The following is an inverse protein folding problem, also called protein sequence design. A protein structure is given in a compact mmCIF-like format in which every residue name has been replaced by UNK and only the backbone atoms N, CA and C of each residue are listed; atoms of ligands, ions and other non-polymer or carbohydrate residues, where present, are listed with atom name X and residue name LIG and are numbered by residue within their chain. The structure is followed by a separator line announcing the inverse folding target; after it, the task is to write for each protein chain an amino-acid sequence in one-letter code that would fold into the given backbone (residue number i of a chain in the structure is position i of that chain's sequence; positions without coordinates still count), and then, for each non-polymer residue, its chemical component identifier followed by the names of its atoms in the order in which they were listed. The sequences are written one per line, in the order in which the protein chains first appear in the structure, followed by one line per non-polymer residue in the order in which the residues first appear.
data_IF_915303207767
#
_entry.id   IF_915303207767
#
_cell.length_a   1.000
_cell.length_b   1.000
_cell.length_c   1.000
_cell.angle_alpha   90.00
_cell.angle_beta   90.00
_cell.angle_gamma   90.00
#
_symmetry.space_group_name_H-M   'P 1'
#
loop_
_entity.id
_entity.type
_entity.pdbx_description
1 polymer ?
#
# COMPACT_ATOMS: atom_id res chain seq x y z
N UNK A 1 -28.55 19.78 73.50
CA UNK A 1 -29.11 17.99 73.26
C UNK A 1 -30.64 18.46 72.73
N UNK A 2 -31.53 18.69 71.74
CA UNK A 2 -32.82 18.42 72.00
C UNK A 2 -33.31 16.99 72.35
N UNK A 3 -34.63 17.11 72.92
CA UNK A 3 -35.12 16.12 73.16
C UNK A 3 -35.47 14.92 71.82
N UNK A 4 -35.61 15.59 70.29
CA UNK A 4 -35.33 15.18 68.96
C UNK A 4 -34.50 14.42 69.12
N UNK A 5 -33.00 15.20 69.28
CA UNK A 5 -31.20 14.34 69.08
C UNK A 5 -31.57 13.52 70.35
N UNK A 6 -31.91 13.35 71.50
CA UNK A 6 -31.91 11.83 72.49
C UNK A 6 -32.82 11.22 71.72
N UNK A 7 -33.97 10.99 71.12
CA UNK A 7 -34.91 9.99 70.54
C UNK A 7 -34.04 9.33 69.23
N UNK A 8 -33.67 10.57 68.41
CA UNK A 8 -33.23 9.99 67.31
C UNK A 8 -31.58 9.02 67.63
N UNK A 9 -30.80 9.35 68.37
CA UNK A 9 -29.85 8.79 68.52
C UNK A 9 -29.95 7.36 69.66
N UNK A 10 -31.36 7.17 70.52
CA UNK A 10 -31.86 5.72 70.94
C UNK A 10 -32.20 4.98 69.99
N UNK A 11 -32.99 6.04 68.90
CA UNK A 11 -33.51 4.80 67.95
C UNK A 11 -32.63 4.46 66.85
N UNK A 12 -31.39 4.94 66.30
CA UNK A 12 -30.23 4.52 65.66
C UNK A 12 -29.24 3.61 66.32
N UNK A 13 -28.98 3.68 67.82
CA UNK A 13 -28.68 2.46 68.30
C UNK A 13 -29.40 1.26 68.60
N UNK A 14 -30.70 1.69 68.89
CA UNK A 14 -31.09 0.42 68.82
C UNK A 14 -31.56 -0.23 67.43
N UNK A 15 -31.65 0.01 66.20
CA UNK A 15 -31.54 -0.02 65.03
C UNK A 15 -30.12 -1.65 64.48
N UNK A 16 -28.90 -0.72 65.46
CA UNK A 16 -28.00 -1.12 65.63
C UNK A 16 -27.87 -2.45 66.27
N UNK A 17 -28.00 -2.73 67.15
CA UNK A 17 -28.69 -3.79 68.00
C UNK A 17 -29.03 -4.79 67.62
N UNK A 18 -30.63 -4.22 67.03
CA UNK A 18 -31.49 -5.05 66.08
C UNK A 18 -31.13 -5.65 65.44
N UNK A 19 -29.68 -5.53 64.54
CA UNK A 19 -29.40 -6.44 63.65
C UNK A 19 -28.24 -7.58 64.24
N UNK A 20 -27.86 -7.75 65.67
CA UNK A 20 -27.40 -8.78 66.13
C UNK A 20 -28.63 -9.82 66.26
N UNK A 21 -27.86 -11.27 65.93
CA UNK A 21 -28.60 -12.63 66.13
C UNK A 21 -29.35 -12.37 67.37
N UNK A 22 -28.50 -12.31 67.96
CA UNK A 22 -28.85 -12.56 69.97
C UNK A 22 -30.24 -11.77 70.04
N UNK A 23 -29.42 -10.33 69.90
CA UNK A 23 -31.12 -9.63 70.34
C UNK A 23 -32.38 -9.66 69.50
N UNK A 24 -32.25 -9.96 67.90
CA UNK A 24 -33.27 -10.80 67.50
C UNK A 24 -34.00 -11.39 67.93
N UNK A 25 -33.02 -12.54 67.87
CA UNK A 25 -33.69 -13.78 68.44
C UNK A 25 -34.47 -14.06 70.22
N UNK A 26 -33.89 -12.83 71.01
CA UNK A 26 -34.05 -12.69 72.11
C UNK A 26 -35.64 -11.70 71.85
N UNK A 27 -35.69 -10.99 71.36
CA UNK A 27 -37.11 -10.19 71.63
C UNK A 27 -38.18 -11.60 70.90
N UNK A 28 -37.55 -12.47 70.15
CA UNK A 28 -38.69 -12.96 68.95
C UNK A 28 -39.03 -14.07 70.34
N UNK A 29 -38.04 -14.74 71.48
CA UNK A 29 -38.30 -15.37 71.78
C UNK A 29 -39.10 -15.20 72.92
N UNK A 30 -38.63 -14.22 73.86
CA UNK A 30 -39.44 -12.96 74.98
C UNK A 30 -40.62 -12.45 74.46
N UNK A 31 -40.93 -12.21 73.29
CA UNK A 31 -42.46 -11.86 72.76
C UNK A 31 -43.35 -13.47 72.82
N UNK A 32 -42.57 -14.69 72.30
CA UNK A 32 -43.35 -15.92 71.97
C UNK A 32 -43.69 -16.45 73.60
N UNK A 33 -42.55 -16.53 74.50
CA UNK A 33 -42.87 -17.04 75.89
C UNK A 33 -44.18 -15.87 76.52
N UNK A 34 -43.66 -14.44 76.15
CA UNK A 34 -44.56 -13.69 77.43
C UNK A 34 -45.73 -13.22 76.46
N UNK A 35 -46.29 -14.18 75.45
CA UNK A 35 -47.84 -13.59 74.77
C UNK A 35 -48.83 -13.38 75.47
N UNK A 36 -49.03 -14.09 76.07
CA UNK A 36 -50.15 -13.62 77.81
C UNK A 36 -49.77 -12.29 77.98
N UNK A 37 -49.33 -11.64 78.33
CA UNK A 37 -49.09 -10.33 79.03
C UNK A 37 -48.88 -9.28 78.32
N UNK A 38 -48.63 -9.80 77.10
CA UNK A 38 -48.44 -8.55 76.04
C UNK A 38 -49.50 -8.77 75.09
N UNK A 39 -50.52 -9.88 75.05
CA UNK A 39 -51.88 -9.43 74.48
C UNK A 39 -53.01 -8.83 75.16
N UNK A 40 -52.65 -9.37 76.74
CA UNK A 40 -53.92 -8.67 77.43
C UNK A 40 -53.37 -7.21 77.93
N UNK A 41 -52.60 -6.80 77.55
CA UNK A 41 -51.97 -5.20 78.00
C UNK A 41 -52.10 -4.57 76.62
N UNK A 42 -51.77 -5.19 75.24
CA UNK A 42 -52.71 -4.72 74.09
C UNK A 42 -53.96 -4.40 73.77
N UNK A 43 -54.73 -5.67 73.98
CA UNK A 43 -55.92 -5.94 73.29
C UNK A 43 -56.94 -6.45 74.39
N UNK A 44 -56.75 -6.20 75.62
CA UNK A 44 -57.70 -6.09 76.72
C UNK A 44 -58.90 -5.16 76.29
N UNK A 45 -60.05 -4.92 76.55
CA UNK A 45 -61.15 -3.96 76.62
C UNK A 45 -61.02 -3.28 77.78
N UNK A 46 -60.68 -3.65 78.89
CA UNK A 46 -60.54 -3.51 80.08
C UNK A 46 -59.43 -2.02 80.78
N UNK A 47 -59.91 -1.51 81.60
CA UNK A 47 -59.37 0.21 82.20
C UNK A 47 -58.02 -0.87 82.26
N UNK A 48 -56.82 0.46 82.03
CA UNK A 48 -55.68 0.05 82.08
C UNK A 48 -55.02 -0.35 83.56
N UNK A 49 -55.61 0.17 84.62
CA UNK A 49 -55.91 -0.26 86.12
C UNK A 49 -55.80 -1.75 86.29
N UNK A 50 -56.92 -2.35 85.61
CA UNK A 50 -56.88 -3.91 85.28
C UNK A 50 -56.41 -4.48 84.45
N UNK A 51 -55.64 -4.47 83.38
CA UNK A 51 -54.80 -4.73 82.65
C UNK A 51 -53.69 -4.95 83.54
N UNK A 52 -53.24 -4.03 84.07
CA UNK A 52 -52.12 -3.92 84.73
C UNK A 52 -51.89 -5.02 86.11
N UNK A 53 -52.89 -5.48 86.77
CA UNK A 53 -53.31 -6.25 87.67
C UNK A 53 -53.07 -7.41 87.57
N UNK A 54 -53.78 -7.67 86.09
CA UNK A 54 -53.43 -9.35 85.21
C UNK A 54 -52.38 -9.95 85.06
N UNK A 55 -51.82 -8.42 84.39
CA UNK A 55 -50.48 -8.78 84.25
C UNK A 55 -49.52 -9.30 85.39
N UNK A 56 -49.89 -8.18 86.48
CA UNK A 56 -48.99 -8.09 88.18
C UNK A 56 -49.32 -9.73 88.64
N UNK A 57 -50.55 -10.38 88.32
CA UNK A 57 -51.08 -11.65 88.92
C UNK A 57 -49.99 -12.77 87.35
N UNK A 58 -49.86 -12.20 86.63
CA UNK A 58 -48.95 -13.54 85.79
C UNK A 58 -47.64 -13.35 86.35
N UNK A 59 -47.04 -12.32 87.20
CA UNK A 59 -45.66 -12.45 87.31
C UNK A 59 -45.69 -12.28 89.08
N UNK A 60 -47.07 -12.65 89.87
CA UNK A 60 -46.85 -12.98 91.34
C UNK A 60 -45.70 -13.70 91.88
N UNK A 61 -45.85 -14.70 91.36
CA UNK A 61 -44.58 -15.95 91.72
C UNK A 61 -43.46 -16.22 90.98
N UNK A 62 -42.40 -15.80 92.07
CA UNK A 62 -41.37 -16.05 91.73
C UNK A 62 -40.45 -16.92 90.72
N UNK A 63 -41.51 -18.30 90.58
CA UNK A 63 -40.86 -18.82 89.97
C UNK A 63 -41.67 -18.59 87.97
N UNK A 64 -42.94 -17.85 87.77
CA UNK A 64 -42.79 -16.92 86.36
C UNK A 64 -42.62 -16.20 85.97
N UNK A 65 -41.95 -15.43 87.00
CA UNK A 65 -40.85 -14.80 86.78
C UNK A 65 -39.19 -14.78 86.12
N UNK A 66 -38.99 -15.55 87.21
CA UNK A 66 -37.52 -15.95 86.67
C UNK A 66 -38.02 -16.88 85.21
N UNK A 67 -38.83 -17.47 84.97
CA UNK A 67 -39.41 -18.54 83.68
C UNK A 67 -39.40 -17.74 82.84
N UNK A 68 -40.43 -16.61 82.71
CA UNK A 68 -40.24 -15.25 82.00
C UNK A 68 -38.75 -14.99 81.41
N UNK A 69 -38.03 -15.13 81.87
CA UNK A 69 -36.80 -13.93 81.98
C UNK A 69 -35.87 -15.21 81.44
N UNK A 70 -35.39 -16.06 82.12
CA UNK A 70 -34.41 -17.78 81.93
C UNK A 70 -34.66 -17.70 80.38
N UNK A 71 -36.02 -18.08 80.32
CA UNK A 71 -36.28 -19.38 79.25
C UNK A 71 -35.97 -18.52 77.85
N UNK A 72 -36.24 -17.61 77.89
CA UNK A 72 -35.99 -16.46 76.49
C UNK A 72 -34.55 -16.07 76.17
N UNK A 73 -33.52 -16.06 77.01
CA UNK A 73 -32.19 -16.16 77.39
C UNK A 73 -31.70 -17.25 77.31
N UNK A 74 -31.83 -19.02 77.67
CA UNK A 74 -31.59 -20.11 76.93
C UNK A 74 -31.71 -20.09 75.83
N UNK A 75 -33.26 -20.19 75.00
CA UNK A 75 -33.33 -20.29 73.60
C UNK A 75 -32.86 -19.36 72.88
N UNK A 76 -32.50 -18.03 73.47
CA UNK A 76 -31.49 -17.71 72.42
C UNK A 76 -29.83 -17.66 72.38
N UNK A 77 -29.01 -18.80 73.26
CA UNK A 77 -28.23 -19.33 73.36
C UNK A 77 -28.75 -20.80 72.56
N UNK A 78 -29.19 -21.39 72.61
CA UNK A 78 -30.01 -22.48 71.47
C UNK A 78 -30.22 -21.96 70.16
N UNK A 79 -30.68 -20.98 69.71
CA UNK A 79 -31.20 -20.49 68.32
C UNK A 79 -29.63 -20.15 67.53
N UNK A 80 -29.05 -19.11 68.41
CA UNK A 80 -27.56 -18.51 67.96
C UNK A 80 -26.13 -19.42 67.67
N UNK A 81 -26.31 -20.86 68.49
CA UNK A 81 -25.05 -21.59 68.77
C UNK A 81 -25.74 -22.93 68.79
N UNK A 82 -26.50 -23.78 68.58
CA UNK A 82 -27.13 -25.25 68.16
C UNK A 82 -27.50 -25.05 66.67
N UNK A 83 -28.43 -23.67 66.41
CA UNK A 83 -28.64 -24.01 64.51
C UNK A 83 -27.34 -23.85 63.78
N UNK A 84 -26.60 -22.91 64.32
CA UNK A 84 -25.34 -23.23 62.99
C UNK A 84 -24.80 -24.38 63.31
N UNK A 85 -24.61 -24.79 64.10
CA UNK A 85 -24.10 -26.28 64.50
C UNK A 85 -24.38 -27.33 64.06
N UNK A 86 -25.67 -27.56 63.93
CA UNK A 86 -26.62 -28.51 63.34
C UNK A 86 -26.69 -28.15 61.86
N UNK A 87 -26.53 -26.91 61.17
CA UNK A 87 -26.23 -26.73 60.14
C UNK A 87 -24.89 -26.88 59.32
N UNK A 88 -23.83 -26.67 60.36
CA UNK A 88 -22.39 -27.69 59.67
C UNK A 88 -22.53 -28.67 59.48
N UNK A 89 -23.13 -29.49 60.52
CA UNK A 89 -23.49 -30.84 61.08
C UNK A 89 -23.96 -31.48 59.70
N UNK A 90 -25.40 -31.41 59.47
CA UNK A 90 -26.06 -31.37 58.17
C UNK A 90 -25.10 -30.93 57.00
N UNK A 91 -24.48 -30.09 56.45
CA UNK A 91 -24.27 -30.15 55.39
C UNK A 91 -22.50 -30.82 55.26
N UNK A 92 -21.92 -31.09 55.88
CA UNK A 92 -20.90 -32.09 56.52
C UNK A 92 -21.39 -33.16 55.66
N UNK A 93 -22.81 -34.14 56.26
CA UNK A 93 -23.66 -34.86 56.05
C UNK A 93 -23.51 -35.65 54.61
N UNK A 94 -24.06 -33.88 53.88
CA UNK A 94 -24.49 -34.11 52.30
C UNK A 94 -23.36 -33.65 51.30
N UNK A 95 -22.57 -33.16 51.97
CA UNK A 95 -20.99 -32.81 51.15
C UNK A 95 -20.51 -33.94 50.16
N UNK A 96 -20.58 -35.13 50.63
CA UNK A 96 -20.52 -36.52 49.58
C UNK A 96 -21.30 -36.75 48.33
N UNK A 97 -22.59 -36.37 48.38
CA UNK A 97 -23.70 -36.57 47.59
C UNK A 97 -23.19 -34.94 46.59
N UNK A 98 -23.15 -34.18 47.32
CA UNK A 98 -22.60 -32.56 46.08
C UNK A 98 -21.48 -33.14 45.37
N UNK A 99 -20.06 -33.58 45.84
CA UNK A 99 -19.19 -33.75 45.19
C UNK A 99 -19.88 -35.00 44.10
N UNK A 100 -20.45 -36.06 44.51
CA UNK A 100 -20.68 -36.61 43.74
C UNK A 100 -21.85 -36.17 42.47
N UNK A 101 -22.43 -35.21 42.64
CA UNK A 101 -23.75 -34.46 41.87
C UNK A 101 -22.76 -33.70 40.48
N UNK A 102 -21.60 -33.13 41.43
CA UNK A 102 -20.44 -32.69 40.68
C UNK A 102 -19.69 -33.14 39.40
N UNK A 103 -19.43 -34.36 40.53
CA UNK A 103 -18.64 -35.08 39.28
C UNK A 103 -19.24 -35.81 37.94
N UNK A 104 -20.25 -36.07 38.76
CA UNK A 104 -21.59 -36.51 38.01
C UNK A 104 -21.86 -35.53 36.33
N UNK A 105 -21.50 -34.59 36.81
CA UNK A 105 -22.01 -33.00 35.63
C UNK A 105 -20.88 -32.58 34.85
N UNK A 106 -19.70 -32.92 35.75
CA UNK A 106 -18.68 -32.70 35.13
C UNK A 106 -18.31 -33.94 33.76
N UNK A 107 -18.43 -35.27 34.25
CA UNK A 107 -18.17 -36.76 33.56
C UNK A 107 -19.51 -36.04 32.21
N UNK A 108 -20.48 -35.88 32.29
CA UNK A 108 -20.79 -35.39 31.22
C UNK A 108 -20.67 -34.56 30.19
N UNK A 109 -20.12 -33.63 30.88
CA UNK A 109 -20.16 -32.44 29.99
C UNK A 109 -18.54 -32.63 29.33
N UNK A 110 -17.66 -33.31 29.85
CA UNK A 110 -16.62 -34.17 29.29
C UNK A 110 -17.19 -35.24 28.12
N UNK A 111 -17.75 -35.52 28.07
CA UNK A 111 -18.29 -36.40 27.34
C UNK A 111 -18.85 -35.97 26.09
N UNK A 112 -19.80 -35.04 26.29
CA UNK A 112 -20.18 -34.23 25.20
C UNK A 112 -19.01 -33.48 24.32
N UNK A 113 -17.79 -32.60 25.00
CA UNK A 113 -17.02 -32.75 24.75
C UNK A 113 -16.14 -33.51 23.53
N UNK A 114 -16.47 -34.24 24.35
CA UNK A 114 -15.01 -35.79 23.45
C UNK A 114 -16.06 -35.98 22.31
N UNK A 115 -17.45 -36.19 22.00
CA UNK A 115 -18.29 -35.90 21.04
C UNK A 115 -18.09 -35.08 20.20
N UNK A 116 -17.91 -33.66 20.36
CA UNK A 116 -17.50 -32.42 19.59
C UNK A 116 -16.21 -32.59 19.01
N UNK A 117 -15.07 -33.20 19.38
CA UNK A 117 -13.66 -33.23 19.05
C UNK A 117 -14.09 -34.34 17.78
N UNK A 118 -14.59 -35.74 17.99
CA UNK A 118 -15.33 -36.32 16.99
C UNK A 118 -15.74 -35.75 15.81
N UNK A 119 -16.61 -35.02 16.15
CA UNK A 119 -17.34 -34.43 15.15
C UNK A 119 -16.93 -33.57 14.22
N UNK A 120 -15.74 -32.33 14.88
CA UNK A 120 -14.86 -31.79 14.32
C UNK A 120 -13.79 -32.22 13.13
N UNK A 121 -13.33 -33.75 13.88
CA UNK A 121 -12.16 -34.64 12.79
C UNK A 121 -13.51 -34.77 12.18
N UNK A 122 -14.52 -35.79 11.96
CA UNK A 122 -15.20 -35.82 10.83
C UNK A 122 -15.63 -34.21 9.66
N UNK A 123 -15.61 -33.38 10.54
CA UNK A 123 -15.83 -32.62 9.81
C UNK A 123 -15.12 -32.18 8.79
N UNK A 124 -13.61 -32.21 9.07
CA UNK A 124 -12.78 -31.77 8.78
C UNK A 124 -11.87 -32.77 7.48
N UNK A 125 -12.37 -34.15 7.82
CA UNK A 125 -12.00 -35.41 6.72
C UNK A 125 -13.34 -34.79 5.52
N UNK A 126 -14.02 -34.81 6.04
CA UNK A 126 -15.38 -34.53 5.01
C UNK A 126 -15.02 -33.31 3.97
N UNK A 127 -14.63 -31.98 4.86
CA UNK A 127 -13.87 -30.70 4.18
C UNK A 127 -12.68 -31.23 3.48
N UNK A 128 -11.86 -31.85 3.63
CA UNK A 128 -10.85 -32.40 2.75
C UNK A 128 -11.07 -33.10 1.88
N UNK A 129 -12.09 -34.00 1.65
CA UNK A 129 -12.63 -34.92 0.72
C UNK A 129 -13.38 -34.13 -0.65
N UNK A 130 -13.97 -32.81 0.10
CA UNK A 130 -14.95 -32.20 -0.62
C UNK A 130 -13.72 -31.33 -1.33
N UNK A 131 -12.72 -30.60 -0.27
CA UNK A 131 -11.15 -29.51 -1.19
C UNK A 131 -10.25 -30.51 -2.18
N UNK A 132 -10.24 -31.96 -2.35
CA UNK A 132 -9.52 -32.52 -2.88
C UNK A 132 -9.85 -32.62 -4.50
N UNK A 133 -11.09 -32.88 -4.30
CA UNK A 133 -12.08 -32.82 -5.17
C UNK A 133 -11.98 -31.30 -6.34
N UNK A 134 -11.83 -30.17 -5.17
CA UNK A 134 -12.30 -28.73 -5.76
C UNK A 134 -10.66 -28.86 -6.62
N UNK A 135 -9.36 -29.17 -5.73
CA UNK A 135 -8.30 -28.42 -6.08
C UNK A 135 -8.29 -29.62 -7.48
N UNK A 136 -8.26 -31.07 -7.53
CA UNK A 136 -8.06 -31.81 -8.35
C UNK A 136 -9.02 -31.40 -10.30
N UNK A 137 -10.61 -30.26 -9.85
CA UNK A 137 -11.07 -29.73 -11.03
C UNK A 137 -10.14 -28.43 -11.26
N UNK A 138 -9.47 -27.84 -10.38
CA UNK A 138 -8.89 -26.74 -10.80
C UNK A 138 -7.30 -27.15 -11.30
N UNK A 139 -7.23 -28.32 -11.12
CA UNK A 139 -5.84 -28.36 -12.07
C UNK A 139 -6.23 -28.90 -13.19
N UNK A 140 -7.43 -30.11 -13.52
CA UNK A 140 -7.90 -30.07 -14.62
C UNK A 140 -8.61 -28.90 -15.27
N UNK A 141 -9.09 -27.61 -14.94
CA UNK A 141 -9.33 -26.48 -15.79
C UNK A 141 -7.63 -25.92 -16.22
N UNK A 142 -6.81 -25.99 -15.01
CA UNK A 142 -6.04 -25.38 -15.51
C UNK A 142 -4.79 -26.06 -16.18
N UNK A 143 -4.69 -27.11 -16.97
CA UNK A 143 -4.31 -28.04 -17.75
C UNK A 143 -5.23 -27.88 -19.15
N UNK A 144 -6.85 -27.79 -18.98
CA UNK A 144 -7.28 -27.28 -19.91
C UNK A 144 -6.68 -26.21 -21.15
N UNK A 145 -6.69 -24.85 -20.16
CA UNK A 145 -6.08 -23.53 -19.92
C UNK A 145 -5.58 -23.44 -21.03
N UNK A 146 -4.22 -24.45 -20.46
CA UNK A 146 -2.76 -24.50 -20.64
C UNK A 146 -3.02 -25.16 -22.65
N UNK A 147 -3.38 -26.12 -22.15
CA UNK A 147 -3.81 -27.49 -24.07
C UNK A 147 -4.17 -26.44 -24.57
N UNK A 148 -5.33 -25.51 -24.41
CA UNK A 148 -6.30 -24.12 -25.63
C UNK A 148 -5.21 -23.06 -25.68
N UNK A 149 -4.21 -22.68 -24.25
CA UNK A 149 -3.18 -21.42 -24.99
C UNK A 149 -1.98 -22.42 -26.12
N UNK A 150 -1.43 -23.40 -25.56
CA UNK A 150 -0.10 -24.03 -26.56
C UNK A 150 -0.88 -24.27 -28.00
N UNK A 151 -2.34 -24.57 -28.08
CA UNK A 151 -2.97 -24.78 -28.94
C UNK A 151 -3.28 -23.33 -30.35
N UNK A 152 -3.46 -22.34 -29.52
CA UNK A 152 -3.36 -20.48 -29.92
C UNK A 152 -1.89 -20.14 -30.28
N UNK A 153 -1.24 -20.65 -29.27
CA UNK A 153 0.65 -20.14 -29.56
C UNK A 153 1.08 -20.74 -30.77
N UNK A 154 0.50 -22.16 -31.28
CA UNK A 154 1.21 -23.33 -32.45
C UNK A 154 0.66 -22.09 -33.74
N UNK A 155 -0.93 -22.02 -33.48
CA UNK A 155 -1.81 -21.09 -34.83
C UNK A 155 -0.67 -20.19 -34.75
N UNK A 156 -0.77 -19.32 -33.73
CA UNK A 156 0.16 -17.40 -33.99
C UNK A 156 1.46 -17.75 -34.37
N UNK A 157 2.28 -19.10 -34.00
CA UNK A 157 3.19 -19.60 -35.02
C UNK A 157 3.25 -19.72 -36.26
N UNK A 158 2.51 -20.42 -36.46
CA UNK A 158 1.87 -20.83 -37.98
C UNK A 158 1.92 -19.50 -39.17
N UNK A 159 0.61 -18.81 -38.54
CA UNK A 159 0.42 -17.94 -39.10
C UNK A 159 1.23 -17.04 -39.39
N UNK A 160 2.34 -16.68 -38.11
CA UNK A 160 4.01 -15.89 -38.58
C UNK A 160 4.91 -16.98 -39.86
N UNK A 161 5.06 -17.78 -39.69
CA UNK A 161 5.75 -18.41 -40.49
C UNK A 161 5.07 -18.38 -42.28
N UNK A 162 4.04 -18.46 -42.37
CA UNK A 162 3.55 -18.00 -43.48
C UNK A 162 3.85 -16.20 -43.71
N UNK A 163 3.45 -15.61 -42.71
CA UNK A 163 3.22 -14.11 -43.02
C UNK A 163 5.46 -13.53 -43.38
N UNK A 164 6.10 -14.58 -42.66
CA UNK A 164 7.65 -14.59 -42.81
C UNK A 164 7.91 -14.68 -43.87
N UNK A 165 7.48 -15.95 -44.64
CA UNK A 165 7.59 -16.50 -45.88
C UNK A 165 7.16 -15.67 -47.05
N UNK A 166 5.79 -14.95 -46.80
CA UNK A 166 5.20 -13.97 -48.07
C UNK A 166 6.19 -12.73 -48.03
N UNK A 167 6.24 -12.40 -46.31
CA UNK A 167 7.39 -11.27 -46.97
C UNK A 167 8.56 -11.38 -47.61
N UNK A 168 9.19 -12.32 -47.18
CA UNK A 168 10.31 -12.82 -48.29
C UNK A 168 10.71 -13.06 -49.62
N UNK A 169 9.43 -13.31 -49.92
CA UNK A 169 9.04 -13.33 -51.29
C UNK A 169 8.75 -12.13 -52.14
N UNK A 170 8.01 -11.15 -51.36
CA UNK A 170 8.16 -9.97 -51.76
C UNK A 170 9.23 -9.25 -51.54
N UNK A 171 10.33 -9.26 -50.71
CA UNK A 171 11.61 -8.78 -50.62
C UNK A 171 12.35 -9.15 -52.09
N UNK A 172 12.25 -10.52 -52.19
CA UNK A 172 12.98 -11.18 -53.61
C UNK A 172 12.45 -10.57 -54.63
N UNK A 173 11.31 -10.82 -54.62
CA UNK A 173 10.59 -9.80 -56.13
C UNK A 173 10.92 -8.49 -55.97
N UNK A 174 11.01 -7.59 -55.17
CA UNK A 174 11.35 -5.97 -55.62
C UNK A 174 12.92 -6.12 -55.45
N UNK A 175 13.81 -7.22 -54.97
CA UNK A 175 14.94 -6.75 -54.94
C UNK A 175 15.77 -7.17 -56.37
N UNK A 176 14.84 -8.25 -57.25
CA UNK A 176 14.99 -8.92 -58.35
C UNK A 176 14.75 -7.26 -59.33
N UNK A 177 13.90 -6.91 -59.33
CA UNK A 177 13.41 -5.57 -60.23
C UNK A 177 14.09 -4.27 -59.59
N UNK A 178 14.27 -4.34 -58.32
CA UNK A 178 16.10 -3.10 -58.25
C UNK A 178 17.06 -3.53 -58.95
N UNK A 179 17.54 -4.61 -58.93
CA UNK A 179 18.85 -5.27 -59.56
C UNK A 179 18.52 -4.76 -61.30
N UNK A 180 17.33 -5.44 -61.48
CA UNK A 180 17.27 -5.04 -63.07
C UNK A 180 16.97 -3.63 -63.51
N UNK A 181 16.51 -2.46 -62.92
CA UNK A 181 16.62 -0.98 -62.62
C UNK A 181 18.30 -0.67 -63.14
N UNK A 182 19.31 -1.51 -61.98
CA UNK A 182 20.51 -1.42 -61.64
C UNK A 182 21.65 -1.50 -62.65
N UNK A 183 20.80 -2.53 -63.49
CA UNK A 183 21.61 -3.53 -64.65
C UNK A 183 21.02 -2.01 -65.91
N UNK A 184 19.43 -1.93 -66.28
CA UNK A 184 19.61 -0.95 -67.16
C UNK A 184 20.08 0.31 -66.35
N UNK A 185 20.35 0.98 -65.53
CA UNK A 185 21.05 2.29 -65.30
C UNK A 185 22.54 2.05 -66.01
N UNK A 186 23.12 1.31 -65.53
CA UNK A 186 24.80 0.84 -65.87
C UNK A 186 24.74 1.12 -67.69
N UNK A 187 23.84 0.35 -68.37
CA UNK A 187 24.10 0.14 -69.57
C UNK A 187 23.87 1.41 -69.68
N UNK A 188 22.85 2.61 -69.57
CA UNK A 188 22.46 3.77 -70.54
C UNK A 188 23.96 4.80 -69.64
N UNK A 189 24.40 4.63 -68.38
CA UNK A 189 25.75 5.15 -68.15
C UNK A 189 27.02 4.91 -69.20
N UNK A 190 26.84 3.73 -69.40
CA UNK A 190 28.04 3.05 -70.81
C UNK A 190 28.10 4.06 -72.50
N UNK A 191 26.37 4.28 -72.62
CA UNK A 191 26.40 4.57 -73.60
C UNK A 191 26.55 6.28 -73.48
N UNK A 192 26.63 6.88 -72.15
CA UNK A 192 26.88 8.23 -72.05
C UNK A 192 28.39 8.52 -71.81
N UNK A 193 29.41 7.54 -71.88
CA UNK A 193 30.72 7.49 -71.78
C UNK A 193 31.55 7.77 -72.95
N UNK A 194 30.54 7.78 -74.26
CA UNK A 194 31.13 8.11 -75.88
C UNK A 194 30.43 9.65 -75.72
N UNK A 195 30.44 10.51 -74.74
CA UNK A 195 30.32 12.07 -75.10
C UNK A 195 31.62 12.80 -75.27
N UNK A 196 32.11 12.96 -76.55
CA UNK A 196 33.44 13.54 -76.91
C UNK A 196 33.57 14.80 -76.21
N UNK A 197 34.69 14.98 -75.14
CA UNK A 197 35.25 16.15 -74.77
C UNK A 197 34.99 17.35 -75.29
N UNK A 198 35.27 17.44 -76.49
CA UNK A 198 35.25 18.96 -77.11
C UNK A 198 33.83 19.14 -77.50
N UNK A 199 32.74 18.19 -77.98
CA UNK A 199 31.57 19.06 -77.66
C UNK A 199 30.74 19.48 -76.06
N UNK A 200 31.52 19.22 -75.17
CA UNK A 200 31.28 19.73 -74.04
C UNK A 200 31.95 21.13 -74.14
N UNK A 201 32.94 21.31 -74.08
CA UNK A 201 33.62 22.08 -74.14
C UNK A 201 33.47 23.41 -75.57
N UNK A 202 32.69 22.68 -76.32
CA UNK A 202 31.91 23.72 -77.28
C UNK A 202 30.53 24.40 -76.81
N UNK A 203 30.04 23.58 -76.18
CA UNK A 203 28.74 23.92 -75.40
C UNK A 203 28.51 24.73 -74.73
N UNK A 204 29.62 24.51 -73.57
CA UNK A 204 29.81 26.01 -72.61
C UNK A 204 30.39 26.90 -73.05
N UNK A 205 30.71 27.21 -74.24
CA UNK A 205 31.47 28.19 -74.39
C UNK A 205 32.79 28.93 -73.85
N UNK A 206 33.91 27.97 -73.00
CA UNK A 206 34.54 28.50 -72.08
C UNK A 206 35.67 28.35 -72.79
N UNK A 207 35.97 30.07 -73.17
CA UNK A 207 37.52 30.83 -73.90
C UNK A 207 38.68 30.95 -72.35
N UNK A 208 39.79 30.77 -72.97
CA UNK A 208 41.14 30.88 -72.67
C UNK A 208 41.33 31.99 -71.58
N UNK A 209 40.69 32.53 -70.65
CA UNK A 209 40.46 33.57 -69.64
C UNK A 209 40.72 32.79 -67.84
N UNK A 210 41.29 31.64 -68.01
CA UNK A 210 41.01 31.50 -66.38
C UNK A 210 42.23 31.45 -65.50
N UNK A 211 43.07 32.17 -66.18
CA UNK A 211 44.40 32.74 -65.04
C UNK A 211 43.51 33.94 -64.25
N UNK A 212 42.49 34.27 -63.73
CA UNK A 212 42.37 35.46 -63.52
C UNK A 212 41.24 35.53 -61.78
N UNK A 213 40.50 34.25 -62.27
CA UNK A 213 39.26 33.87 -61.28
C UNK A 213 40.13 32.66 -60.48
N UNK A 214 41.02 32.65 -59.83
CA UNK A 214 41.17 31.89 -59.38
C UNK A 214 40.83 31.75 -57.46
N UNK A 215 40.94 32.59 -56.95
CA UNK A 215 40.35 33.04 -55.47
C UNK A 215 38.52 32.48 -55.53
N UNK A 216 37.86 33.21 -56.76
CA UNK A 216 36.54 32.97 -56.56
C UNK A 216 35.70 32.14 -56.75
N UNK A 217 36.23 30.94 -57.65
CA UNK A 217 35.72 29.81 -58.19
C UNK A 217 36.41 28.77 -57.19
N UNK A 218 37.23 28.76 -56.61
CA UNK A 218 38.14 27.85 -55.67
C UNK A 218 37.21 28.38 -54.37
N UNK A 219 36.84 29.34 -53.52
CA UNK A 219 35.67 29.68 -53.14
C UNK A 219 34.61 29.09 -53.04
N UNK A 220 33.89 29.32 -54.20
CA UNK A 220 32.81 29.07 -54.34
C UNK A 220 32.63 26.81 -54.70
N UNK A 221 33.49 26.58 -55.31
CA UNK A 221 33.64 25.28 -55.35
C UNK A 221 34.18 24.52 -53.65
N UNK A 222 34.73 25.47 -53.07
CA UNK A 222 34.97 24.86 -51.53
C UNK A 222 33.86 24.99 -51.18
N UNK A 223 32.96 26.34 -50.99
CA UNK A 223 31.45 26.69 -50.34
C UNK A 223 30.09 25.35 -51.03
N UNK A 224 30.77 24.94 -51.81
CA UNK A 224 29.67 23.94 -52.82
C UNK A 224 30.34 22.27 -52.00
N UNK A 225 31.73 21.97 -52.08
CA UNK A 225 31.90 21.32 -51.32
C UNK A 225 32.03 20.54 -49.94
N UNK A 226 32.34 22.07 -48.81
CA UNK A 226 32.00 21.90 -47.64
C UNK A 226 30.40 21.82 -47.00
N UNK A 227 29.55 22.24 -48.09
CA UNK A 227 28.10 22.33 -47.53
C UNK A 227 27.81 21.31 -48.23
N UNK A 228 27.81 20.14 -48.40
CA UNK A 228 27.33 18.63 -49.05
C UNK A 228 27.89 17.93 -47.37
N UNK A 229 28.78 18.24 -47.10
CA UNK A 229 29.24 17.58 -45.81
C UNK A 229 28.76 18.07 -44.31
N UNK A 230 28.03 17.19 -43.47
CA UNK A 230 27.42 17.44 -42.15
C UNK A 230 28.62 18.81 -41.28
N UNK A 231 29.33 19.73 -41.56
CA UNK A 231 30.65 20.37 -40.91
C UNK A 231 30.13 21.78 -40.34
N UNK A 232 28.46 22.37 -41.10
CA UNK A 232 28.08 23.29 -40.81
C UNK A 232 27.60 24.20 -39.74
N UNK A 233 27.18 23.49 -38.85
CA UNK A 233 27.47 23.95 -37.26
C UNK A 233 28.08 24.12 -36.35
N UNK A 234 29.64 23.59 -37.08
CA UNK A 234 30.83 24.01 -36.39
C UNK A 234 31.17 25.62 -37.13
N UNK A 235 30.97 25.59 -38.55
CA UNK A 235 31.22 27.33 -38.88
C UNK A 235 30.00 27.97 -38.52
N UNK A 236 29.08 27.81 -37.71
CA UNK A 236 28.42 28.99 -37.49
C UNK A 236 29.29 29.23 -36.15
N UNK A 237 29.62 27.99 -35.21
CA UNK A 237 30.14 28.10 -33.96
C UNK A 237 31.26 29.28 -34.09
N UNK A 238 32.07 29.17 -35.36
CA UNK A 238 33.58 30.12 -35.32
C UNK A 238 32.80 31.12 -35.47
N UNK A 239 31.90 31.83 -36.16
CA UNK A 239 31.03 33.41 -36.87
C UNK A 239 30.39 34.03 -35.76
N UNK A 240 30.21 32.82 -34.70
CA UNK A 240 29.15 33.87 -33.64
C UNK A 240 30.48 34.42 -33.05
N UNK A 241 31.81 33.52 -32.49
CA UNK A 241 32.95 34.17 -31.69
C UNK A 241 33.60 35.26 -32.20
N UNK A 242 33.48 35.45 -32.96
CA UNK A 242 33.66 37.05 -33.93
C UNK A 242 33.03 38.13 -33.26
N UNK A 243 32.06 37.84 -32.35
CA UNK A 243 31.39 38.77 -31.44
C UNK A 243 32.15 39.21 -29.94
N UNK A 244 33.38 38.49 -29.64
CA UNK A 244 33.93 38.55 -28.43
C UNK A 244 35.49 39.17 -28.92
N UNK A 245 35.52 40.22 -28.42
CA UNK A 245 36.69 40.96 -28.19
C UNK A 245 38.18 40.60 -28.69
N UNK A 246 38.11 39.21 -28.74
CA UNK A 246 39.54 38.36 -28.45
C UNK A 246 39.77 38.07 -29.83
N UNK A 247 39.38 37.16 -30.81
CA UNK A 247 39.06 36.90 -31.72
C UNK A 247 39.94 35.11 -31.65
N UNK A 248 39.88 34.94 -30.56
CA UNK A 248 40.36 33.68 -30.15
C UNK A 248 39.72 32.09 -29.95
N UNK A 249 39.63 31.21 -31.04
CA UNK A 249 39.03 29.64 -30.99
C UNK A 249 39.18 29.14 -29.82
N UNK A 250 38.57 28.45 -29.20
CA UNK A 250 39.13 26.89 -28.86
C UNK A 250 38.90 26.12 -29.57
N UNK A 251 40.07 25.08 -29.71
CA UNK A 251 40.16 24.03 -31.09
C UNK A 251 39.36 22.56 -30.12
N UNK A 252 39.10 22.62 -29.06
CA UNK A 252 38.54 21.57 -28.57
C UNK A 252 37.29 20.47 -28.91
N UNK A 253 36.29 21.84 -30.20
CA UNK A 253 34.88 21.35 -31.00
C UNK A 253 35.21 21.55 -31.65
N UNK A 254 36.67 21.19 -32.72
CA UNK A 254 36.67 21.50 -33.96
C UNK A 254 37.22 20.23 -34.40
N UNK A 255 37.00 19.17 -35.21
CA UNK A 255 37.73 17.72 -35.96
C UNK A 255 39.12 18.14 -35.94
N UNK A 256 39.62 17.78 -36.22
CA UNK A 256 41.09 18.21 -36.49
C UNK A 256 41.37 18.33 -38.17
N UNK A 257 41.01 16.82 -38.73
CA UNK A 257 40.93 17.15 -40.28
C UNK A 257 39.82 18.66 -40.90
N UNK A 258 38.96 19.26 -39.89
CA UNK A 258 38.56 19.93 -40.69
C UNK A 258 39.85 21.43 -40.15
N UNK A 259 40.08 21.64 -39.21
CA UNK A 259 41.22 22.73 -38.35
C UNK A 259 42.35 22.80 -39.20
N UNK A 260 42.84 21.59 -39.77
CA UNK A 260 43.81 21.74 -40.63
C UNK A 260 43.54 22.14 -41.85
N UNK A 261 42.32 22.18 -42.36
CA UNK A 261 41.55 22.71 -43.77
C UNK A 261 41.76 23.85 -43.58
N UNK A 262 41.09 24.36 -42.51
CA UNK A 262 41.05 26.15 -42.12
C UNK A 262 42.58 26.83 -42.18
N UNK A 263 43.72 26.21 -41.86
CA UNK A 263 44.79 26.46 -41.43
C UNK A 263 45.18 26.94 -42.82
N UNK A 264 45.50 25.67 -43.88
CA UNK A 264 45.71 25.79 -44.94
C UNK A 264 45.17 26.90 -45.85
N UNK A 265 43.54 26.88 -45.61
CA UNK A 265 43.61 28.01 -46.27
C UNK A 265 43.69 29.60 -45.75
N UNK A 266 44.19 29.68 -44.48
CA UNK A 266 44.56 30.61 -44.07
C UNK A 266 43.82 31.72 -43.21
N UNK A 267 42.20 30.70 -43.04
CA UNK A 267 41.40 31.46 -42.11
C UNK A 267 41.82 31.22 -40.86
N UNK A 268 42.21 30.46 -40.35
CA UNK A 268 42.98 30.74 -38.66
C UNK A 268 44.27 30.52 -39.08
N UNK A 269 44.93 31.28 -38.19
CA UNK A 269 46.62 31.58 -37.67
C UNK A 269 46.86 30.88 -36.21
N UNK A 270 47.80 30.03 -36.24
CA UNK A 270 47.93 29.24 -34.85
C UNK A 270 48.83 29.96 -34.19
N UNK A 271 48.71 30.83 -33.23
CA UNK A 271 49.76 31.64 -32.36
C UNK A 271 50.88 30.52 -31.70
N UNK A 272 51.97 31.59 -31.32
CA UNK A 272 53.11 30.34 -30.53
C UNK A 272 53.11 29.94 -29.64
N UNK A 273 51.64 30.30 -28.62
CA UNK A 273 51.35 29.75 -27.31
C UNK A 273 49.97 28.26 -27.89
N UNK A 274 49.81 28.02 -28.92
CA UNK A 274 49.43 26.96 -29.15
C UNK A 274 47.88 27.48 -29.42
N UNK A 275 47.09 28.47 -29.47
CA UNK A 275 45.66 29.24 -29.63
C UNK A 275 45.78 29.81 -31.08
N UNK A 276 44.38 29.03 -31.91
CA UNK A 276 44.19 29.89 -33.03
C UNK A 276 43.30 31.09 -32.66
N UNK A 277 43.78 32.05 -33.81
CA UNK A 277 42.96 33.03 -34.14
C UNK A 277 42.09 33.68 -35.73
N UNK A 278 41.10 34.00 -35.63
CA UNK A 278 40.99 34.26 -36.99
C UNK A 278 41.49 35.20 -38.02
N UNK A 279 42.51 35.08 -38.98
CA UNK A 279 42.80 35.77 -39.93
C UNK A 279 42.02 36.96 -40.39
N UNK A 280 42.44 38.27 -40.94
CA UNK A 280 42.03 39.13 -41.91
C UNK A 280 41.43 38.54 -42.77
N UNK A 281 41.33 37.82 -43.30
CA UNK A 281 41.12 36.79 -44.81
C UNK A 281 39.77 36.06 -44.12
N UNK A 282 40.60 35.35 -43.40
CA UNK A 282 38.99 34.22 -41.89
C UNK A 282 37.59 35.22 -42.14
N UNK A 283 38.24 36.69 -41.85
CA UNK A 283 37.14 37.86 -41.15
C UNK A 283 36.73 37.88 -42.55
N UNK A 284 36.92 38.17 -43.52
CA UNK A 284 36.65 38.35 -45.27
C UNK A 284 35.65 36.95 -45.21
N UNK A 285 36.57 35.77 -45.47
CA UNK A 285 35.38 34.61 -45.88
C UNK A 285 34.19 34.19 -44.97
N UNK A 286 34.34 34.79 -43.37
CA UNK A 286 33.07 34.74 -42.70
C UNK A 286 32.22 35.57 -42.97
N UNK A 287 32.18 36.52 -43.33
CA UNK A 287 31.24 37.25 -43.54
C UNK A 287 30.61 37.24 -45.21
N UNK A 288 31.34 36.32 -46.06
CA UNK A 288 31.07 36.01 -47.30
C UNK A 288 29.76 34.56 -47.17
N UNK A 289 30.53 33.98 -46.51
CA UNK A 289 29.55 32.97 -46.01
C UNK A 289 28.38 33.30 -45.18
N UNK A 290 28.38 34.20 -44.61
CA UNK A 290 26.70 34.73 -43.53
C UNK A 290 26.23 35.34 -44.55
N UNK A 291 26.76 36.56 -45.55
CA UNK A 291 25.53 36.63 -46.64
C UNK A 291 25.51 36.27 -47.93
N UNK A 292 26.00 34.46 -48.09
CA UNK A 292 25.57 34.33 -49.10
C UNK A 292 24.40 33.04 -47.90
N UNK A 293 24.61 32.66 -46.86
CA UNK A 293 24.02 31.61 -46.20
C UNK A 293 22.18 32.52 -45.99
N UNK A 294 22.29 33.43 -45.63
CA UNK A 294 21.08 34.21 -45.16
C UNK A 294 19.92 34.29 -46.30
N UNK A 295 20.84 34.02 -47.62
CA UNK A 295 19.53 33.18 -48.66
C UNK A 295 19.52 32.37 -48.51
N UNK A 296 20.64 31.14 -48.60
CA UNK A 296 20.21 29.62 -48.53
C UNK A 296 19.18 29.57 -47.24
N UNK A 297 19.50 29.59 -45.79
CA UNK A 297 18.71 29.37 -44.97
C UNK A 297 17.38 30.03 -45.07
N UNK A 298 16.96 31.42 -45.50
CA UNK A 298 15.53 31.44 -45.54
C UNK A 298 15.05 30.56 -47.25
N UNK A 299 15.61 30.01 -47.58
CA UNK A 299 14.89 28.56 -48.28
C UNK A 299 14.90 27.27 -47.65
N UNK A 300 15.54 27.02 -46.99
CA UNK A 300 16.08 25.83 -46.29
C UNK A 300 14.60 25.81 -45.02
N UNK A 301 14.08 26.79 -44.71
CA UNK A 301 13.07 26.38 -43.32
C UNK A 301 11.73 26.49 -43.58
N UNK A 302 11.67 27.26 -45.62
CA UNK A 302 10.65 27.00 -46.40
C UNK A 302 10.16 25.14 -47.16
N UNK A 303 11.28 24.77 -46.59
CA UNK A 303 11.38 22.86 -47.19
C UNK A 303 10.62 22.25 -46.20
N UNK A 304 11.16 22.25 -44.60
CA UNK A 304 10.61 21.83 -43.66
C UNK A 304 9.82 22.04 -42.77
N UNK A 305 8.61 22.84 -43.34
CA UNK A 305 7.55 23.68 -42.71
C UNK A 305 6.08 23.27 -43.85
N UNK A 306 6.44 22.36 -44.81
CA UNK A 306 5.41 21.96 -45.71
C UNK A 306 4.88 20.54 -45.62
#
# INVERSE_FOLDING_TARGET
MTITELIQSTIDSSKERLKTPIVRSFICSFIIFNWRPIVILIFSDEKIENRLKAVDFYFDTWYWTVLAIIVPILMVGVYTFLIPMLMVWVDEKLEPTKEKRIKSVYKSKQFVIKEKITLAIVELDLKNAESGNREKQDFIDRIKFLEDSKEQLEESKRQMEIANKNSIDQLNAKLKEANINNENLFSNIQEYKYIDPEKIRETLGIGKEFDKYSNETILKAMSEGIFANWQLDQLFSISDLNKTENNTIDSTWIDDAFLKVLIELKVLIKNNKGIYQISDHGKDFIEYVKKKNLKYYQNFRFKHNL
#
